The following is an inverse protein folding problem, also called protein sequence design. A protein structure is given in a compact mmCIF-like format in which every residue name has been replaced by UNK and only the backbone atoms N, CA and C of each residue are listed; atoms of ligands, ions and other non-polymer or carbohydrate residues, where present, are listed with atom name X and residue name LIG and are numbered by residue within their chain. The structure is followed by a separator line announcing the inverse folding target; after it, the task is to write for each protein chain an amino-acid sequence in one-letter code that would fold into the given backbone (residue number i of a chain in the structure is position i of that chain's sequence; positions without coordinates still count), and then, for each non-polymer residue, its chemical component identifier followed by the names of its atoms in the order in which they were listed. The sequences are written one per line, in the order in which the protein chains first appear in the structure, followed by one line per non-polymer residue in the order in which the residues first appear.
data_IF_376868296214
#
_entry.id   IF_376868296214
#
_cell.length_a   1.000
_cell.length_b   1.000
_cell.length_c   1.000
_cell.angle_alpha   90.00
_cell.angle_beta   90.00
_cell.angle_gamma   90.00
#
_symmetry.space_group_name_H-M   'P 1'
#
loop_
_entity.id
_entity.type
_entity.pdbx_description
1 polymer ?
#
# COMPACT_ATOMS: atom_id res chain seq x y z
N UNK A 1 -6.62 49.32 -39.09
CA UNK A 1 -6.65 49.25 -38.07
C UNK A 1 -7.47 47.75 -37.58
N UNK A 2 -5.80 46.86 -37.78
CA UNK A 2 -6.08 45.91 -37.16
C UNK A 2 -6.33 46.09 -35.85
N UNK A 3 -6.77 44.80 -35.18
CA UNK A 3 -6.81 43.72 -34.82
C UNK A 3 -8.15 42.45 -35.15
N UNK A 4 -8.10 41.32 -35.84
CA UNK A 4 -9.06 40.57 -35.57
C UNK A 4 -8.23 39.48 -34.47
N UNK A 5 -9.15 38.05 -33.83
CA UNK A 5 -8.82 37.29 -33.28
C UNK A 5 -7.83 37.52 -32.07
N UNK A 6 -8.24 37.63 -30.75
CA UNK A 6 -7.88 36.82 -29.43
C UNK A 6 -7.92 35.49 -29.46
N UNK A 7 -6.95 35.25 -29.65
CA UNK A 7 -7.06 33.41 -29.71
C UNK A 7 -6.45 33.55 -27.86
N UNK A 8 -7.46 32.65 -27.42
CA UNK A 8 -6.90 32.48 -25.63
C UNK A 8 -5.46 31.82 -25.95
N UNK A 9 -4.96 32.69 -25.47
CA UNK A 9 -3.35 32.43 -25.74
C UNK A 9 -3.22 31.14 -24.75
N UNK A 10 -2.59 29.90 -24.77
CA UNK A 10 -2.35 29.07 -24.06
C UNK A 10 -1.71 29.29 -23.03
N UNK A 11 -2.38 28.83 -21.69
CA UNK A 11 -1.49 29.15 -20.67
C UNK A 11 -1.06 27.49 -19.99
N UNK A 12 -0.05 26.52 -20.47
CA UNK A 12 -0.14 25.40 -20.11
C UNK A 12 1.49 25.17 -19.03
N UNK A 13 1.41 26.29 -18.25
CA UNK A 13 3.14 26.59 -17.63
C UNK A 13 2.08 25.94 -15.78
N UNK A 14 1.37 25.93 -15.47
CA UNK A 14 0.93 25.54 -14.24
C UNK A 14 0.47 24.06 -14.24
N UNK A 15 -0.35 23.89 -15.61
CA UNK A 15 -0.93 22.20 -15.19
C UNK A 15 0.31 21.28 -15.16
N UNK A 16 1.34 21.51 -15.44
CA UNK A 16 2.12 20.23 -15.85
C UNK A 16 2.42 20.50 -14.13
N UNK A 17 3.01 21.04 -13.28
CA UNK A 17 3.53 20.83 -12.55
C UNK A 17 2.93 20.53 -11.55
N UNK A 18 1.27 20.76 -11.25
CA UNK A 18 0.48 21.07 -10.54
C UNK A 18 0.13 19.15 -10.48
N UNK A 19 -0.12 18.85 -11.84
CA UNK A 19 -0.39 17.47 -12.44
C UNK A 19 0.81 16.17 -11.37
N UNK A 20 1.99 16.49 -11.90
CA UNK A 20 2.61 16.02 -11.35
C UNK A 20 3.35 16.04 -9.73
N UNK A 21 2.02 16.71 -8.97
CA UNK A 21 2.31 17.02 -7.32
C UNK A 21 0.95 16.06 -7.60
N UNK A 22 0.06 16.30 -7.76
CA UNK A 22 -1.21 15.25 -8.13
C UNK A 22 -1.03 13.89 -8.01
N UNK A 23 -0.54 13.72 -9.65
CA UNK A 23 -0.18 12.18 -9.51
C UNK A 23 1.03 11.77 -8.99
N UNK A 24 1.83 12.31 -8.00
CA UNK A 24 2.70 11.92 -6.96
C UNK A 24 1.92 11.34 -6.23
N UNK A 25 1.01 12.20 -5.15
CA UNK A 25 0.15 11.79 -4.58
C UNK A 25 -0.89 10.75 -4.87
N UNK A 26 -1.46 10.64 -5.63
CA UNK A 26 -2.11 9.25 -6.45
C UNK A 26 -1.43 8.06 -6.63
N UNK A 27 -0.15 8.22 -6.92
CA UNK A 27 0.56 7.23 -7.06
C UNK A 27 0.82 6.78 -5.83
N UNK A 28 1.62 7.55 -4.79
CA UNK A 28 1.66 6.83 -3.77
C UNK A 28 0.60 6.74 -2.57
N UNK A 29 -0.74 6.86 -3.05
CA UNK A 29 -1.56 6.21 -2.35
C UNK A 29 -2.31 5.22 -2.95
N UNK A 30 -2.05 5.08 -4.12
CA UNK A 30 -1.78 3.52 -4.82
C UNK A 30 -1.36 2.36 -4.11
N UNK A 31 -0.12 2.64 -4.13
CA UNK A 31 1.11 1.56 -3.92
C UNK A 31 1.12 1.23 -2.22
N UNK A 32 0.22 2.32 -1.73
CA UNK A 32 -0.38 1.98 -0.42
C UNK A 32 -1.21 0.46 -0.16
N UNK A 33 -2.16 0.28 -1.36
CA UNK A 33 -3.28 -0.34 -1.41
C UNK A 33 -2.52 -1.96 -1.80
N UNK A 34 -1.87 -1.23 -2.82
CA UNK A 34 -0.82 -2.98 -3.26
C UNK A 34 0.34 -3.60 -2.92
N UNK A 35 0.64 -2.81 -1.79
CA UNK A 35 2.01 -3.48 -0.99
C UNK A 35 0.80 -4.33 -0.16
N UNK A 36 -0.39 -3.47 0.49
CA UNK A 36 -1.37 -4.11 1.68
C UNK A 36 -1.88 -5.66 0.96
N UNK A 37 -1.88 -5.50 -0.22
CA UNK A 37 -3.06 -6.66 -1.01
C UNK A 37 -1.76 -7.43 -1.53
N UNK A 38 -0.73 -7.34 -1.41
CA UNK A 38 0.57 -8.38 -1.53
C UNK A 38 0.70 -8.94 -0.48
N UNK A 39 1.10 -8.45 0.84
CA UNK A 39 1.36 -8.49 1.84
C UNK A 39 0.37 -9.54 2.69
N UNK A 40 -0.78 -8.85 2.35
CA UNK A 40 -2.31 -10.03 2.90
C UNK A 40 -1.90 -11.47 2.06
N UNK A 41 -1.89 -11.29 0.68
CA UNK A 41 -1.55 -12.41 -0.13
C UNK A 41 -0.51 -13.86 0.23
N UNK A 42 0.29 -12.54 0.97
CA UNK A 42 1.81 -13.30 1.29
C UNK A 42 1.30 -14.13 2.09
N UNK A 43 0.88 -13.47 3.56
CA UNK A 43 0.54 -14.12 4.61
C UNK A 43 -0.58 -15.14 4.36
N UNK A 44 -1.60 -15.10 3.52
CA UNK A 44 -2.31 -16.21 3.20
C UNK A 44 -1.91 -17.29 2.79
N UNK A 45 -0.92 -16.98 1.82
CA UNK A 45 0.15 -18.61 1.36
C UNK A 45 1.18 -19.05 2.18
N UNK A 46 1.68 -18.08 2.82
CA UNK A 46 2.45 -18.61 4.16
C UNK A 46 1.60 -19.56 5.46
N UNK A 47 0.06 -19.20 5.75
CA UNK A 47 -0.47 -19.17 6.48
C UNK A 47 -1.31 -20.75 6.06
N UNK A 48 -1.40 -20.90 4.80
CA UNK A 48 -1.70 -22.59 4.18
C UNK A 48 -0.93 -23.22 3.75
N UNK A 49 0.53 -22.62 3.49
CA UNK A 49 1.60 -23.54 3.83
C UNK A 49 1.95 -24.27 5.09
N UNK A 50 2.00 -23.67 6.24
CA UNK A 50 2.01 -24.00 7.70
C UNK A 50 0.85 -24.71 8.04
N UNK A 51 -0.77 -24.45 7.61
CA UNK A 51 -1.37 -25.32 7.95
C UNK A 51 -1.56 -26.82 7.35
N UNK A 52 -0.70 -26.84 6.01
CA UNK A 52 -0.72 -28.00 5.31
C UNK A 52 0.64 -28.83 5.90
N UNK A 53 1.15 -28.33 6.58
CA UNK A 53 2.33 -29.20 6.86
C UNK A 53 3.98 -28.54 5.69
N UNK A 54 3.63 -27.98 5.16
CA UNK A 54 4.04 -28.06 3.83
C UNK A 54 5.44 -27.53 3.78
N UNK A 55 5.65 -26.41 4.76
CA UNK A 55 6.87 -25.44 5.16
C UNK A 55 6.61 -25.42 6.83
N UNK A 56 7.54 -25.39 7.20
CA UNK A 56 7.59 -24.94 8.70
C UNK A 56 8.51 -24.01 9.22
N UNK A 57 8.16 -22.95 8.50
CA UNK A 57 8.47 -21.44 8.56
C UNK A 57 8.87 -20.85 9.91
N UNK A 58 8.02 -21.51 10.93
CA UNK A 58 8.29 -20.41 12.45
C UNK A 58 9.11 -21.79 13.42
N UNK A 59 9.22 -22.79 12.96
CA UNK A 59 9.99 -24.29 13.53
C UNK A 59 11.08 -23.42 14.36
N UNK A 60 12.23 -22.37 13.92
CA UNK A 60 13.25 -21.82 14.80
C UNK A 60 12.38 -20.91 15.75
N UNK A 61 11.52 -20.25 15.66
CA UNK A 61 10.71 -19.55 16.75
C UNK A 61 10.05 -20.39 17.74
N UNK A 62 9.49 -21.04 17.56
CA UNK A 62 8.83 -21.67 18.66
C UNK A 62 8.60 -23.46 17.80
N UNK A 63 9.15 -24.29 18.46
CA UNK A 63 9.55 -26.12 18.58
C UNK A 63 7.57 -26.40 19.29
N UNK A 64 6.72 -25.56 19.14
CA UNK A 64 5.11 -26.25 19.40
C UNK A 64 4.19 -25.31 18.31
N UNK A 65 3.26 -26.17 18.18
CA UNK A 65 2.55 -26.04 16.82
C UNK A 65 1.72 -24.76 17.68
N UNK A 66 1.27 -25.15 18.76
CA UNK A 66 0.40 -23.49 19.10
C UNK A 66 1.35 -22.38 19.34
N UNK A 67 2.47 -22.78 19.56
CA UNK A 67 3.57 -22.09 19.43
C UNK A 67 3.74 -21.23 18.18
N UNK A 68 3.92 -21.45 17.25
CA UNK A 68 4.06 -21.30 15.91
C UNK A 68 2.80 -20.46 15.06
N UNK A 69 1.70 -20.98 15.38
CA UNK A 69 0.57 -20.20 15.16
C UNK A 69 0.55 -18.81 16.45
N UNK A 70 0.82 -18.84 17.20
CA UNK A 70 1.08 -17.72 17.69
C UNK A 70 1.73 -16.64 17.33
N UNK A 71 3.37 -16.68 17.04
CA UNK A 71 4.07 -16.44 16.02
C UNK A 71 3.83 -15.66 14.91
N UNK A 72 2.98 -16.96 14.32
CA UNK A 72 2.18 -16.09 13.14
C UNK A 72 1.59 -15.16 12.63
N UNK A 73 0.23 -15.38 14.40
CA UNK A 73 -0.82 -14.59 14.81
C UNK A 73 -0.32 -13.08 14.86
N UNK A 74 1.41 -12.75 15.73
CA UNK A 74 2.00 -11.44 15.95
C UNK A 74 2.19 -10.86 14.64
N UNK A 75 2.78 -11.78 13.64
CA UNK A 75 3.23 -11.47 12.19
C UNK A 75 1.82 -10.27 11.50
N UNK A 76 0.96 -11.32 11.11
CA UNK A 76 -0.35 -11.03 11.10
C UNK A 76 -0.64 -9.82 11.58
N UNK A 77 -0.62 -9.45 13.23
CA UNK A 77 -0.87 -8.31 13.62
C UNK A 77 -0.18 -6.87 13.32
N UNK A 78 1.11 -7.49 13.03
CA UNK A 78 2.36 -6.16 12.26
C UNK A 78 1.78 -5.70 10.81
N UNK A 79 1.26 -6.56 10.27
CA UNK A 79 0.74 -6.16 8.76
C UNK A 79 -0.23 -5.48 9.14
N UNK A 80 -1.65 -6.07 9.95
CA UNK A 80 -2.49 -5.24 9.65
C UNK A 80 -1.91 -3.79 10.38
N UNK A 81 -1.31 -3.39 11.46
CA UNK A 81 -1.01 -2.63 11.68
C UNK A 81 -0.75 -1.50 10.88
N UNK A 82 0.81 -2.32 10.23
CA UNK A 82 1.16 -1.08 8.77
C UNK A 82 -0.22 -0.64 8.03
N UNK A 83 -0.86 -1.63 7.77
CA UNK A 83 -2.31 -1.32 6.64
C UNK A 83 -3.08 0.09 7.15
N UNK A 84 -3.39 -0.62 8.56
CA UNK A 84 -3.77 0.84 9.60
C UNK A 84 -3.30 1.57 9.21
N UNK A 85 -2.20 1.79 9.62
CA UNK A 85 -1.52 2.86 9.53
C UNK A 85 -1.37 3.86 8.27
N UNK A 86 -0.79 3.02 7.24
CA UNK A 86 -0.84 3.28 5.62
C UNK A 86 -2.49 4.31 5.60
N UNK A 87 -3.84 3.89 6.01
CA UNK A 87 -4.76 3.64 5.35
C UNK A 87 -5.20 5.54 6.22
N UNK A 88 -4.48 5.50 7.52
CA UNK A 88 -4.85 6.37 8.47
C UNK A 88 -3.68 7.73 7.88
N UNK A 89 -2.58 7.64 7.43
CA UNK A 89 -1.66 8.12 6.62
C UNK A 89 -2.45 9.12 5.54
N UNK A 90 -3.09 8.29 4.96
CA UNK A 90 -3.53 8.67 3.38
C UNK A 90 -4.86 9.30 3.82
N UNK A 91 -5.79 9.24 4.70
CA UNK A 91 -7.08 9.85 5.17
C UNK A 91 -6.90 10.97 5.63
N UNK A 92 -5.26 11.41 6.39
CA UNK A 92 -5.64 12.84 7.21
C UNK A 92 -4.43 13.50 6.20
N UNK A 93 -4.36 13.23 4.71
CA UNK A 93 -3.80 14.38 3.98
C UNK A 93 -5.13 14.65 3.16
N UNK A 94 -6.45 14.32 3.39
CA UNK A 94 -7.21 14.89 2.36
C UNK A 94 -8.38 16.26 3.53
N UNK A 95 -8.10 16.45 4.37
CA UNK A 95 -8.73 17.28 5.08
C UNK A 95 -7.56 18.66 5.60
#
# INVERSE_FOLDING_TARGET
MDEPDQEPTEKPTEDREEAEREGKWMARSWVGIAVVSILGLLLLVIGMMQATGLVDVFAPVADSETGQWAAFGVLALVVLAIAGWSWRAVSRSNT
#
